data_IF_814367461923
#
_entry.id   IF_814367461923
#
_cell.length_a   1.000
_cell.length_b   1.000
_cell.length_c   1.000
_cell.angle_alpha   90.00
_cell.angle_beta   90.00
_cell.angle_gamma   90.00
#
_symmetry.space_group_name_H-M   'P 1'
#
loop_
_entity.id
_entity.type
_entity.pdbx_description
1 polymer ?
#
# COMPACT_ATOMS: atom_id res chain seq x y z
N UNK A 1 22.03 20.70 18.94
CA UNK A 1 21.58 21.29 17.65
C UNK A 1 21.07 20.18 16.39
N UNK A 2 20.32 19.67 15.77
CA UNK A 2 20.29 18.63 14.58
C UNK A 2 20.46 20.16 13.89
N UNK A 3 21.38 19.29 13.03
CA UNK A 3 21.78 19.93 11.72
C UNK A 3 21.24 20.49 10.93
N UNK A 4 21.42 21.44 10.17
CA UNK A 4 20.41 21.97 9.11
C UNK A 4 20.52 20.59 7.57
N UNK A 5 19.51 20.06 7.26
CA UNK A 5 19.88 19.44 5.81
C UNK A 5 19.99 20.10 4.78
N UNK A 6 20.96 20.18 4.16
CA UNK A 6 20.86 20.54 2.46
C UNK A 6 20.55 19.80 1.82
N UNK A 7 20.31 20.20 0.59
CA UNK A 7 20.20 19.06 -0.81
C UNK A 7 21.29 18.71 -0.88
N UNK A 8 22.71 18.95 -0.90
CA UNK A 8 23.61 18.18 -1.30
C UNK A 8 23.42 16.72 -0.83
N UNK A 9 23.57 17.23 0.89
CA UNK A 9 23.59 16.52 1.83
C UNK A 9 22.38 15.09 1.74
N UNK A 10 21.12 15.60 0.99
CA UNK A 10 19.70 14.67 0.36
C UNK A 10 20.46 13.65 -0.67
N UNK A 11 21.28 14.80 -1.96
CA UNK A 11 21.49 13.75 -3.08
C UNK A 11 22.96 13.25 -2.61
N UNK A 12 23.48 13.11 -1.91
CA UNK A 12 24.50 11.83 -1.61
C UNK A 12 24.38 10.99 -0.86
N UNK A 13 23.26 11.45 0.02
CA UNK A 13 22.63 10.23 1.10
C UNK A 13 21.77 9.12 0.03
N UNK A 14 20.83 9.95 -1.01
CA UNK A 14 20.13 9.29 -1.55
C UNK A 14 20.44 7.97 -2.70
N UNK A 15 21.79 8.63 -3.53
CA UNK A 15 22.23 8.10 -4.20
C UNK A 15 23.25 6.90 -3.90
N UNK A 16 23.83 7.00 -2.15
CA UNK A 16 23.82 5.93 -1.70
C UNK A 16 23.10 4.68 -1.08
N UNK A 17 21.81 4.73 -1.57
CA UNK A 17 20.71 4.17 -1.24
C UNK A 17 20.32 3.92 -2.32
N UNK A 18 21.17 3.71 -3.61
CA UNK A 18 20.58 3.30 -5.05
C UNK A 18 19.57 4.39 -5.65
N UNK A 19 19.36 5.50 -5.69
CA UNK A 19 18.57 6.69 -6.39
C UNK A 19 20.08 7.08 -6.90
N UNK A 20 20.62 6.09 -7.89
CA UNK A 20 21.60 6.87 -9.02
C UNK A 20 20.96 7.15 -10.01
N UNK A 21 21.61 7.75 -11.17
CA UNK A 21 21.45 8.27 -12.57
C UNK A 21 20.76 7.53 -13.44
N UNK A 22 19.67 7.40 -13.81
CA UNK A 22 18.45 6.72 -14.20
C UNK A 22 17.74 5.90 -13.37
N UNK A 23 17.98 5.70 -11.95
CA UNK A 23 17.05 4.85 -11.15
C UNK A 23 15.54 5.66 -11.62
N UNK A 24 14.35 4.30 -10.92
CA UNK A 24 13.23 4.91 -11.10
C UNK A 24 12.92 4.43 -9.80
N UNK A 25 11.99 6.04 -9.10
CA UNK A 25 11.72 5.74 -7.58
C UNK A 25 10.56 5.91 -7.68
N UNK A 26 10.00 5.82 -6.53
CA UNK A 26 8.33 5.68 -5.91
C UNK A 26 8.82 5.71 -4.71
N UNK A 27 8.11 6.54 -4.13
CA UNK A 27 8.62 7.38 -2.77
C UNK A 27 7.27 7.72 -1.65
N UNK A 28 7.36 6.94 -0.50
CA UNK A 28 5.82 7.51 0.41
C UNK A 28 7.36 8.38 1.38
N UNK A 29 7.00 9.83 1.92
CA UNK A 29 7.38 10.38 3.06
C UNK A 29 6.23 10.83 3.55
N UNK A 30 7.49 11.08 4.65
CA UNK A 30 6.90 12.12 5.72
C UNK A 30 8.06 13.28 6.09
N UNK A 31 7.74 14.53 5.56
CA UNK A 31 9.00 15.88 5.68
C UNK A 31 9.40 15.58 7.06
N UNK A 32 8.17 15.63 8.03
CA UNK A 32 8.19 16.36 9.66
C UNK A 32 9.41 14.87 9.74
N UNK A 33 9.44 14.00 9.68
CA UNK A 33 10.23 12.60 10.17
C UNK A 33 11.75 13.32 9.70
N UNK A 34 12.29 13.99 8.63
CA UNK A 34 13.47 14.44 8.09
C UNK A 34 14.10 14.89 9.33
N UNK A 35 13.59 15.90 9.71
CA UNK A 35 13.98 17.01 10.97
C UNK A 35 13.75 18.21 10.17
N UNK A 36 15.24 19.39 10.54
CA UNK A 36 14.90 20.85 9.95
C UNK A 36 15.81 20.48 8.26
N UNK A 37 14.75 20.39 7.20
CA UNK A 37 15.46 20.36 6.23
C UNK A 37 15.15 21.97 5.14
N UNK A 38 16.43 22.96 4.96
CA UNK A 38 16.42 23.77 4.68
C UNK A 38 15.73 24.24 3.41
N UNK A 39 14.94 25.20 2.95
CA UNK A 39 14.16 25.08 2.01
C UNK A 39 12.64 23.88 1.73
N UNK A 40 12.65 23.31 2.64
CA UNK A 40 11.63 22.02 2.68
C UNK A 40 11.46 21.25 1.78
N UNK A 41 9.87 20.98 1.94
CA UNK A 41 9.92 19.87 0.65
C UNK A 41 10.34 20.24 -0.80
N UNK A 42 10.27 21.47 -1.29
CA UNK A 42 10.82 21.59 -2.05
C UNK A 42 12.45 21.43 -2.59
N UNK A 43 13.15 21.32 -1.52
CA UNK A 43 14.61 20.81 -1.45
C UNK A 43 14.41 19.21 -1.49
N UNK A 44 13.74 18.29 -1.21
CA UNK A 44 13.28 17.05 -0.88
C UNK A 44 12.99 16.69 -2.17
N UNK A 45 11.95 17.09 -2.92
CA UNK A 45 12.02 17.08 -4.43
C UNK A 45 12.85 17.36 -5.08
N UNK A 46 13.44 18.71 -5.35
CA UNK A 46 15.07 18.71 -5.90
C UNK A 46 16.08 17.58 -5.87
N UNK A 47 16.42 17.24 -4.93
CA UNK A 47 16.82 16.44 -4.42
C UNK A 47 16.93 14.85 -4.99
N UNK A 48 15.97 14.82 -5.11
CA UNK A 48 15.68 13.02 -5.50
C UNK A 48 15.35 13.52 -6.96
N UNK A 49 14.89 14.43 -8.14
CA UNK A 49 14.95 15.06 -8.90
C UNK A 49 16.34 14.79 -9.39
N UNK A 50 17.19 15.74 -8.86
CA UNK A 50 19.05 15.69 -8.81
C UNK A 50 19.87 14.23 -8.89
N UNK A 51 19.53 13.88 -8.03
CA UNK A 51 19.63 11.99 -7.80
C UNK A 51 19.76 11.10 -8.80
N UNK A 52 18.55 11.04 -9.41
CA UNK A 52 18.05 10.33 -10.65
C UNK A 52 18.38 10.75 -11.91
N UNK A 53 18.27 12.08 -12.18
CA UNK A 53 19.04 12.78 -13.34
C UNK A 53 17.78 12.71 -14.50
N UNK A 54 18.44 12.77 -15.67
CA UNK A 54 17.41 13.11 -16.58
C UNK A 54 16.60 11.96 -17.02
N UNK A 55 17.68 10.90 -17.30
CA UNK A 55 17.22 9.32 -17.29
C UNK A 55 16.26 8.88 -16.08
N UNK A 56 16.34 9.67 -15.41
CA UNK A 56 15.61 8.65 -13.59
C UNK A 56 14.33 9.39 -13.72
N UNK A 57 13.57 8.53 -13.14
CA UNK A 57 11.83 8.73 -12.34
C UNK A 57 11.75 8.92 -11.26
N UNK A 58 10.91 9.67 -10.52
CA UNK A 58 10.32 10.07 -9.36
C UNK A 58 9.07 9.90 -9.70
N UNK A 59 8.18 9.20 -8.91
CA UNK A 59 6.77 8.96 -8.70
C UNK A 59 6.41 8.65 -7.11
N UNK A 60 4.77 9.49 -6.69
CA UNK A 60 4.72 10.14 -5.46
C UNK A 60 3.20 9.15 -5.29
N UNK A 61 2.70 9.04 -3.98
CA UNK A 61 1.06 8.90 -3.99
C UNK A 61 0.58 10.41 -4.01
N UNK A 62 -0.46 10.49 -4.42
CA UNK A 62 -1.49 11.45 -4.51
C UNK A 62 -2.42 11.16 -4.15
N UNK A 63 -2.73 10.83 -2.98
CA UNK A 63 -4.32 10.29 -2.49
C UNK A 63 -5.57 11.18 -1.66
N UNK A 64 -6.49 10.52 -2.43
CA UNK A 64 -8.06 11.20 -1.51
C UNK A 64 -7.65 10.71 0.24
N UNK A 65 -8.44 10.89 0.90
CA UNK A 65 -8.64 9.99 2.18
C UNK A 65 -9.59 8.55 2.10
N UNK A 66 -9.80 7.50 3.48
CA UNK A 66 -10.25 6.23 3.11
C UNK A 66 -11.76 6.59 3.29
N UNK A 67 -12.56 5.79 2.61
CA UNK A 67 -14.34 5.96 2.31
C UNK A 67 -15.25 6.36 3.32
N UNK A 68 -14.99 6.68 4.45
CA UNK A 68 -15.52 7.39 5.73
C UNK A 68 -16.45 8.08 6.10
N UNK A 69 -16.62 8.84 4.38
CA UNK A 69 -17.22 9.74 3.71
C UNK A 69 -17.74 9.58 2.54
N UNK A 70 -18.96 10.08 1.66
CA UNK A 70 -19.25 10.39 0.64
C UNK A 70 -18.52 11.20 -0.64
N UNK A 71 -17.25 11.89 0.04
CA UNK A 71 -16.36 12.88 -0.36
C UNK A 71 -15.37 12.36 -0.71
N UNK A 72 -14.97 11.16 -0.31
CA UNK A 72 -13.52 10.12 -0.38
C UNK A 72 -12.98 10.31 -2.10
N UNK A 73 -13.34 10.53 -3.02
CA UNK A 73 -12.91 11.10 -4.12
C UNK A 73 -12.19 12.20 -4.71
N UNK A 74 -11.60 12.28 -5.70
CA UNK A 74 -11.40 13.75 -6.65
C UNK A 74 -12.78 14.00 -7.13
N UNK A 75 -13.15 15.60 -6.54
CA UNK A 75 -14.57 15.50 -7.29
C UNK A 75 -14.55 16.24 -8.73
N UNK A 76 -13.42 16.09 -8.74
CA UNK A 76 -13.25 17.36 -10.47
C UNK A 76 -12.44 15.80 -11.34
N UNK A 77 -12.62 14.43 -11.22
CA UNK A 77 -12.71 13.33 -11.69
C UNK A 77 -13.31 13.13 -12.94
N UNK A 78 -14.47 13.66 -12.95
CA UNK A 78 -14.98 13.61 -14.31
C UNK A 78 -14.59 14.40 -15.92
N UNK A 79 -13.40 15.27 -14.75
CA UNK A 79 -13.07 16.68 -15.88
C UNK A 79 -12.07 15.91 -16.35
N UNK A 80 -11.52 14.47 -16.07
CA UNK A 80 -10.51 14.05 -16.76
C UNK A 80 -11.02 12.89 -17.88
N UNK A 81 -12.40 12.92 -17.84
CA UNK A 81 -12.55 11.89 -19.12
C UNK A 81 -12.17 12.17 -20.85
N UNK A 82 -11.72 11.02 -21.10
CA UNK A 82 -10.98 11.42 -22.27
C UNK A 82 -9.65 11.85 -22.37
N UNK A 83 -8.73 11.89 -21.25
CA UNK A 83 -7.59 12.41 -20.81
C UNK A 83 -6.41 10.99 -20.65
N UNK A 84 -5.63 11.06 -21.22
CA UNK A 84 -4.63 10.42 -20.87
C UNK A 84 -4.00 10.58 -19.21
N UNK A 85 -3.85 11.66 -18.67
CA UNK A 85 -3.56 12.18 -17.49
C UNK A 85 -4.49 13.00 -16.49
N UNK A 86 -4.64 12.50 -15.23
CA UNK A 86 -5.33 13.41 -14.65
C UNK A 86 -4.86 15.02 -14.46
N UNK A 87 -5.99 15.85 -14.78
CA UNK A 87 -6.22 17.22 -14.40
C UNK A 87 -6.61 17.84 -13.48
N UNK A 88 -6.77 17.19 -12.75
CA UNK A 88 -7.49 17.46 -10.81
C UNK A 88 -6.37 18.59 -10.64
N UNK A 89 -6.65 19.57 -9.93
CA UNK A 89 -5.53 20.52 -9.38
C UNK A 89 -6.09 20.18 -7.43
N UNK A 90 -7.10 19.38 -6.84
CA UNK A 90 -7.44 18.62 -5.88
C UNK A 90 -5.81 17.93 -5.27
N UNK A 91 -5.63 18.88 -4.06
CA UNK A 91 -4.47 18.19 -2.99
C UNK A 91 -4.97 17.29 -2.91
N UNK A 92 -3.64 16.22 -2.69
CA UNK A 92 -3.61 15.00 -2.04
C UNK A 92 -3.38 15.12 -0.33
N UNK A 93 -3.64 13.90 0.24
CA UNK A 93 -3.81 13.79 1.68
C UNK A 93 -2.46 13.12 1.99
N UNK A 94 -1.56 12.95 1.48
CA UNK A 94 -0.37 11.92 1.74
C UNK A 94 1.13 13.17 1.89
N UNK A 95 0.64 13.86 2.41
CA UNK A 95 1.71 14.98 3.02
C UNK A 95 2.91 16.20 1.84
N UNK A 96 3.57 16.90 2.56
CA UNK A 96 3.83 18.33 1.74
C UNK A 96 4.61 17.98 0.74
N UNK A 97 5.97 16.79 0.48
CA UNK A 97 6.38 16.46 -0.43
C UNK A 97 5.82 16.12 -1.63
N UNK A 98 4.99 15.05 -2.11
CA UNK A 98 4.12 14.66 -2.98
C UNK A 98 3.18 16.01 -3.97
N UNK A 99 2.89 16.71 -2.57
CA UNK A 99 2.02 18.26 -2.73
C UNK A 99 3.15 18.61 -3.90
N UNK A 100 4.28 19.25 -3.12
CA UNK A 100 5.53 19.88 -4.55
C UNK A 100 5.47 19.50 -5.40
N UNK A 101 5.54 18.18 -5.20
CA UNK A 101 5.91 17.35 -6.61
C UNK A 101 5.01 17.32 -7.60
N UNK A 102 3.34 17.25 -7.60
CA UNK A 102 1.86 17.66 -8.43
C UNK A 102 2.43 18.71 -8.46
N UNK A 103 2.71 20.01 -7.74
CA UNK A 103 3.07 21.30 -8.63
C UNK A 103 4.04 21.34 -9.31
N UNK A 104 5.02 20.81 -9.37
CA UNK A 104 6.61 20.71 -10.06
C UNK A 104 5.62 21.28 -11.48
N UNK A 105 6.61 21.88 -11.81
CA UNK A 105 6.51 22.43 -14.09
C UNK A 105 7.08 20.81 -14.75
N UNK A 106 5.67 20.24 -15.49
CA UNK A 106 5.78 19.29 -15.94
C UNK A 106 5.77 17.82 -15.11
N UNK A 107 5.31 17.82 -14.32
CA UNK A 107 4.60 16.79 -13.46
C UNK A 107 3.52 15.99 -14.00
N UNK A 108 3.57 15.12 -14.16
CA UNK A 108 2.04 14.70 -14.21
C UNK A 108 1.39 13.50 -13.17
N UNK A 109 -0.04 13.32 -13.27
CA UNK A 109 -0.87 12.73 -12.56
C UNK A 109 -1.58 11.37 -12.87
N UNK A 110 -1.16 10.66 -12.95
CA UNK A 110 -2.05 9.11 -12.89
C UNK A 110 -3.76 9.36 -12.75
N UNK A 111 -4.67 8.70 -13.48
CA UNK A 111 -5.92 8.88 -12.95
C UNK A 111 -6.68 7.94 -12.32
N UNK A 112 -6.83 7.72 -11.41
CA UNK A 112 -7.67 7.21 -10.14
C UNK A 112 -8.58 7.56 -9.24
N UNK A 113 -9.70 7.73 -8.93
CA UNK A 113 -10.65 8.32 -8.61
C UNK A 113 -9.66 9.00 -6.83
N UNK A 114 -9.44 8.18 -6.40
CA UNK A 114 -9.18 8.03 -5.16
C UNK A 114 -7.86 7.61 -4.86
N UNK A 115 -7.20 7.52 -5.36
CA UNK A 115 -5.35 6.74 -5.25
C UNK A 115 -4.29 7.05 -6.02
N UNK A 116 -4.66 8.57 -6.93
CA UNK A 116 -3.25 8.90 -7.72
C UNK A 116 -2.34 8.96 -7.61
N UNK A 117 -1.14 8.94 -8.71
CA UNK A 117 0.06 9.43 -8.54
C UNK A 117 0.40 10.07 -8.96
N UNK A 118 1.21 10.94 -8.36
CA UNK A 118 2.21 12.64 -9.81
C UNK A 118 3.20 11.96 -9.50
N UNK A 119 3.99 12.13 -10.69
CA UNK A 119 5.73 11.99 -10.99
C UNK A 119 5.85 12.81 -12.53
N UNK A 120 7.57 13.09 -12.35
CA UNK A 120 7.88 13.63 -12.99
C UNK A 120 9.41 12.81 -13.61
N UNK A 121 10.35 13.58 -14.67
CA UNK A 121 10.96 12.66 -15.35
C UNK A 121 10.69 11.37 -16.28
N UNK A 122 11.79 10.87 -16.95
CA UNK A 122 11.86 10.29 -17.90
C UNK A 122 10.65 9.33 -18.75
N UNK A 123 10.93 8.41 -17.51
CA UNK A 123 9.67 7.46 -17.36
C UNK A 123 8.33 7.95 -16.89
N UNK A 124 7.54 8.75 -16.15
CA UNK A 124 6.51 9.26 -15.56
C UNK A 124 5.32 9.00 -16.78
N UNK A 125 5.73 9.22 -17.37
CA UNK A 125 4.46 8.81 -18.65
C UNK A 125 3.75 7.26 -18.26
N UNK A 126 4.89 6.56 -19.02
CA UNK A 126 4.50 5.33 -18.74
C UNK A 126 4.40 4.61 -17.70
N UNK A 127 4.79 5.22 -15.83
CA UNK A 127 4.94 4.65 -14.72
C UNK A 127 3.00 4.99 -14.62
N UNK A 128 2.51 6.28 -14.91
CA UNK A 128 1.41 6.85 -14.48
C UNK A 128 0.68 6.79 -15.57
N UNK A 129 0.36 6.18 -16.44
CA UNK A 129 -0.71 6.21 -17.88
C UNK A 129 -1.82 4.98 -17.69
N UNK A 130 -2.90 4.79 -18.09
CA UNK A 130 -3.49 3.33 -17.99
C UNK A 130 -4.05 3.18 -16.64
N UNK A 131 -3.74 4.31 -15.71
CA UNK A 131 -4.90 3.42 -14.18
C UNK A 131 -5.94 3.96 -14.12
N UNK A 132 -6.64 4.69 -15.05
CA UNK A 132 -7.99 5.00 -15.38
C UNK A 132 -8.64 4.01 -15.38
N UNK A 133 -8.23 2.50 -15.82
CA UNK A 133 -8.53 1.75 -16.37
C UNK A 133 -8.46 0.19 -15.17
N UNK A 134 -7.86 0.78 -14.16
CA UNK A 134 -7.64 -0.20 -12.96
C UNK A 134 -9.04 0.28 -12.21
N UNK A 135 -9.27 -1.19 -12.15
CA UNK A 135 -10.88 -1.90 -11.62
C UNK A 135 -10.53 -1.42 -9.90
N UNK A 136 -9.52 -1.52 -9.16
CA UNK A 136 -9.02 -1.36 -7.77
C UNK A 136 -7.77 -0.09 -7.78
N UNK A 137 -7.04 0.41 -6.71
CA UNK A 137 -6.48 1.34 -6.81
C UNK A 137 -5.18 0.91 -6.76
N UNK A 138 -4.51 -0.41 -6.67
CA UNK A 138 -3.74 -0.86 -6.42
C UNK A 138 -3.66 -2.33 -7.94
N UNK A 139 -4.59 -2.32 -8.34
CA UNK A 139 -4.88 -3.20 -9.42
C UNK A 139 -3.86 -3.13 -10.47
N UNK A 140 -4.06 -3.85 -11.69
CA UNK A 140 -2.94 -4.04 -12.40
C UNK A 140 -2.62 -2.67 -13.40
N UNK A 141 -3.09 -1.67 -13.68
CA UNK A 141 -2.70 -0.60 -14.48
C UNK A 141 -2.16 0.74 -13.18
N UNK A 142 -2.23 0.01 -11.86
CA UNK A 142 -1.41 1.04 -11.04
C UNK A 142 0.00 1.11 -11.23
N UNK A 143 0.82 2.39 -10.64
CA UNK A 143 1.78 2.44 -11.18
C UNK A 143 3.41 1.34 -10.25
N UNK A 144 2.90 0.35 -9.86
CA UNK A 144 3.39 -0.72 -9.41
C UNK A 144 4.04 -1.66 -10.16
N UNK A 145 3.27 -2.32 -10.86
CA UNK A 145 3.42 -3.29 -12.10
C UNK A 145 4.43 -2.57 -12.73
N UNK A 146 3.97 -1.22 -13.46
CA UNK A 146 5.37 -0.36 -14.35
C UNK A 146 6.69 -0.42 -13.53
N UNK A 147 6.69 0.11 -12.56
CA UNK A 147 8.03 -0.01 -11.05
C UNK A 147 8.75 -1.13 -11.41
N UNK A 148 7.94 -2.69 -11.27
CA UNK A 148 8.58 -3.76 -11.68
C UNK A 148 9.14 -3.98 -12.88
N UNK A 149 8.75 -3.48 -14.06
CA UNK A 149 9.21 -3.88 -15.36
C UNK A 149 10.22 -3.11 -15.46
N UNK A 150 10.49 -1.84 -14.99
CA UNK A 150 11.50 -1.02 -14.81
C UNK A 150 12.74 -1.30 -13.93
N UNK A 151 12.59 -2.17 -13.03
CA UNK A 151 13.66 -2.51 -11.98
C UNK A 151 13.63 -1.70 -10.93
N UNK A 152 12.37 -0.96 -10.64
CA UNK A 152 12.73 0.50 -10.21
C UNK A 152 12.74 -0.10 -8.48
N UNK A 153 13.26 1.35 -7.63
CA UNK A 153 13.18 1.13 -6.02
C UNK A 153 12.10 2.05 -5.14
N UNK A 154 12.02 1.32 -4.23
CA UNK A 154 10.75 1.99 -3.34
C UNK A 154 11.19 2.53 -2.57
N UNK A 155 10.93 3.78 -1.77
CA UNK A 155 11.79 4.57 -0.73
C UNK A 155 10.79 5.53 0.17
N UNK A 156 10.95 4.14 1.19
CA UNK A 156 9.76 4.80 2.48
C UNK A 156 10.64 6.11 3.45
N UNK A 157 10.29 7.10 2.62
CA UNK A 157 11.16 8.30 3.96
C UNK A 157 10.50 8.91 5.45
N UNK A 158 11.14 7.92 6.20
CA UNK A 158 10.76 8.52 7.31
C UNK A 158 8.89 7.94 7.90
N UNK A 159 8.56 7.26 6.87
CA UNK A 159 7.31 5.56 7.36
C UNK A 159 7.63 4.56 7.21
N UNK A 160 6.77 4.19 8.04
CA UNK A 160 6.97 2.96 7.91
C UNK A 160 6.45 1.74 6.98
N UNK A 161 6.43 0.57 6.67
CA UNK A 161 5.58 -0.71 6.34
C UNK A 161 4.10 -0.31 5.94
N UNK A 162 3.97 0.24 7.86
CA UNK A 162 2.54 0.58 7.57
C UNK A 162 1.79 1.40 6.24
N UNK A 163 2.71 2.62 5.58
CA UNK A 163 2.39 3.63 4.69
C UNK A 163 2.24 2.81 3.73
N UNK A 164 3.09 1.62 2.91
CA UNK A 164 3.26 0.71 1.97
C UNK A 164 2.40 0.18 1.36
N UNK A 165 1.53 1.33 0.31
CA UNK A 165 0.06 0.84 -0.16
C UNK A 165 0.35 -0.28 -0.93
N UNK A 166 1.45 -0.31 -1.87
CA UNK A 166 2.03 -1.67 -3.04
C UNK A 166 1.93 -3.03 -2.13
N UNK A 167 1.67 -3.46 -0.56
CA UNK A 167 1.29 -4.53 -0.32
C UNK A 167 -0.09 -4.88 -0.69
N UNK A 168 -1.31 -3.83 -1.23
CA UNK A 168 -2.31 -4.07 -1.62
C UNK A 168 -2.49 -4.99 -2.52
N UNK A 169 -1.92 -4.87 -3.63
CA UNK A 169 -1.42 -4.92 -5.19
C UNK A 169 -1.27 -6.98 -5.54
N UNK A 170 -0.60 -7.42 -4.56
CA UNK A 170 -1.35 -8.77 -4.52
C UNK A 170 -2.60 -9.20 -3.57
N UNK A 171 -3.36 -8.12 -3.34
CA UNK A 171 -4.40 -8.49 -2.56
C UNK A 171 -5.83 -8.48 -3.87
N UNK A 172 -5.47 -7.33 -4.94
CA UNK A 172 -6.12 -7.14 -5.56
C UNK A 172 -6.04 -7.97 -6.94
N UNK A 173 -4.77 -8.26 -7.47
CA UNK A 173 -4.49 -9.19 -8.99
C UNK A 173 -5.30 -10.89 -8.14
N UNK A 174 -5.02 -10.79 -6.96
CA UNK A 174 -5.35 -12.40 -6.58
C UNK A 174 -6.61 -12.08 -5.97
N UNK A 175 -7.63 -10.87 -6.03
CA UNK A 175 -8.96 -10.84 -5.86
C UNK A 175 -9.18 -11.72 -4.41
N UNK A 176 -8.40 -11.63 -3.28
CA UNK A 176 -8.38 -12.53 -1.92
C UNK A 176 -9.70 -12.23 -1.15
N UNK A 177 -10.04 -13.65 -0.85
CA UNK A 177 -11.24 -14.02 -0.18
C UNK A 177 -11.97 -13.01 0.74
N UNK A 178 -11.07 -11.88 1.28
CA UNK A 178 -11.19 -10.94 2.65
C UNK A 178 -10.35 -9.40 1.62
N UNK A 179 -10.98 -9.28 0.66
CA UNK A 179 -10.66 -7.90 -0.03
C UNK A 179 -12.60 -7.65 0.15
N UNK A 180 -12.50 -6.14 0.80
CA UNK A 180 -14.01 -5.78 1.24
C UNK A 180 -14.92 -5.47 0.16
N UNK A 181 -15.69 -4.51 0.54
CA UNK A 181 -16.63 -3.79 -0.06
C UNK A 181 -16.62 -3.10 -1.73
N UNK A 182 -16.80 -3.48 -2.51
CA UNK A 182 -16.05 -2.25 -4.06
C UNK A 182 -17.27 -1.30 -4.03
N UNK A 183 -16.55 -0.10 -4.10
CA UNK A 183 -17.39 0.85 -4.66
C UNK A 183 -17.19 1.02 -6.32
N UNK A 184 -18.08 0.25 -7.15
CA UNK A 184 -17.52 0.98 -8.38
C UNK A 184 -17.79 1.91 -9.33
N UNK A 185 -18.37 3.27 -8.75
CA UNK A 185 -18.59 4.76 -9.10
C UNK A 185 -17.10 5.08 -8.58
N UNK A 186 -16.49 5.08 -7.51
CA UNK A 186 -15.02 4.94 -7.25
C UNK A 186 -14.18 4.20 -7.36
N UNK A 187 -14.44 3.54 -8.49
CA UNK A 187 -13.00 2.08 -8.20
C UNK A 187 -12.25 2.24 -7.29
N UNK A 188 -13.08 1.59 -6.12
CA UNK A 188 -11.91 1.44 -4.95
C UNK A 188 -12.70 0.54 -4.15
N UNK A 189 -11.30 -0.20 -3.57
CA UNK A 189 -11.62 -1.09 -2.24
C UNK A 189 -11.19 -0.97 -1.07
N UNK A 190 -11.87 -0.95 -0.37
CA UNK A 190 -11.62 -0.49 1.27
C UNK A 190 -10.69 -2.14 1.59
N UNK A 191 -9.39 -2.03 1.89
CA UNK A 191 -8.81 -2.77 2.66
C UNK A 191 -8.97 -2.72 4.33
N UNK A 192 -9.83 -2.36 4.42
CA UNK A 192 -9.93 -2.37 6.08
C UNK A 192 -11.71 -2.68 6.68
N UNK A 193 -11.97 -3.78 5.96
CA UNK A 193 -13.43 -4.47 6.74
C UNK A 193 -13.20 -6.15 6.65
N UNK A 194 -12.68 -6.81 5.75
CA UNK A 194 -12.90 -8.24 5.86
C UNK A 194 -11.29 -8.19 6.34
N UNK A 195 -10.46 -8.40 7.46
CA UNK A 195 -9.29 -8.90 8.13
C UNK A 195 -8.23 -7.76 8.08
N UNK A 196 -8.18 -7.74 9.81
CA UNK A 196 -7.47 -6.96 9.99
C UNK A 196 -6.08 -7.12 9.85
N UNK A 197 -5.42 -6.25 9.08
CA UNK A 197 -3.83 -6.94 8.35
C UNK A 197 -2.97 -6.64 9.24
N UNK A 198 -1.81 -7.50 9.49
CA UNK A 198 -0.75 -7.45 10.01
C UNK A 198 0.09 -6.50 9.36
N UNK A 199 0.08 -5.66 8.80
CA UNK A 199 0.52 -4.74 8.78
C UNK A 199 -0.01 -3.47 8.81
N UNK A 200 -0.76 -3.14 9.94
CA UNK A 200 -1.46 -2.29 10.77
C UNK A 200 -1.17 -2.43 11.83
N UNK A 201 -2.10 -3.50 11.95
CA UNK A 201 -1.88 -4.36 13.46
C UNK A 201 -0.54 -4.26 14.13
N UNK A 202 0.31 -4.66 12.82
CA UNK A 202 1.73 -4.92 14.16
C UNK A 202 3.02 -4.85 12.67
N UNK A 203 3.07 -2.89 12.48
CA UNK A 203 4.20 -2.63 11.61
C UNK A 203 5.40 -3.40 11.77
N UNK A 204 5.54 -3.87 13.06
CA UNK A 204 7.01 -3.58 13.74
C UNK A 204 7.67 -5.08 13.19
N UNK A 205 6.56 -6.05 13.27
CA UNK A 205 6.83 -7.46 13.00
C UNK A 205 6.72 -7.68 11.33
N UNK A 206 5.92 -6.85 10.88
CA UNK A 206 5.87 -7.07 9.42
C UNK A 206 7.26 -6.03 8.95
N UNK A 207 7.59 -4.97 9.44
CA UNK A 207 8.81 -4.43 8.99
C UNK A 207 9.87 -6.00 9.09
N UNK A 208 10.35 -6.42 10.25
CA UNK A 208 11.41 -7.17 10.50
C UNK A 208 10.99 -8.25 9.74
N UNK A 209 10.01 -9.24 9.10
CA UNK A 209 10.00 -10.21 8.35
C UNK A 209 10.61 -9.74 7.01
N UNK A 210 10.12 -8.02 6.75
CA UNK A 210 11.23 -7.85 5.89
C UNK A 210 12.69 -7.55 5.42
N UNK A 211 13.08 -7.49 6.72
CA UNK A 211 14.29 -7.27 7.04
C UNK A 211 14.94 -8.89 7.05
N UNK A 212 14.66 -9.71 7.43
CA UNK A 212 15.14 -11.05 7.82
C UNK A 212 14.76 -11.43 6.75
N UNK A 213 13.70 -11.88 5.30
CA UNK A 213 13.44 -11.56 4.41
C UNK A 213 14.90 -11.09 2.94
N UNK A 214 15.57 -10.43 3.50
CA UNK A 214 16.45 -9.54 3.02
C UNK A 214 15.68 -8.91 2.12
N UNK A 215 14.27 -8.02 1.84
CA UNK A 215 13.80 -7.43 0.71
C UNK A 215 13.88 -5.80 1.28
N UNK A 216 14.07 -5.34 2.74
CA UNK A 216 14.87 -3.92 2.79
C UNK A 216 15.91 -4.07 3.73
N UNK A 217 16.16 -2.56 3.01
CA UNK A 217 17.57 -1.88 3.53
C UNK A 217 17.18 -0.80 4.45
N UNK A 218 17.97 -0.43 5.20
CA UNK A 218 17.16 1.08 6.08
C UNK A 218 18.43 1.46 6.29
N UNK A 219 18.01 2.64 6.23
CA UNK A 219 19.21 3.63 6.02
C UNK A 219 18.87 5.04 7.31
N UNK A 220 19.86 5.94 7.26
CA UNK A 220 19.87 6.97 8.10
C UNK A 220 19.53 8.35 7.16
N UNK A 221 18.50 9.18 7.39
CA UNK A 221 18.45 10.20 6.41
C UNK A 221 18.13 11.53 7.28
N UNK A 222 18.88 12.29 7.82
CA UNK A 222 18.64 13.03 8.97
C UNK A 222 18.20 12.58 10.21
N UNK A 223 17.05 13.19 10.70
CA UNK A 223 16.82 12.51 11.84
C UNK A 223 15.78 11.37 11.65
N UNK A 224 15.42 11.11 10.29
CA UNK A 224 14.65 9.94 10.28
C UNK A 224 15.36 8.55 9.49
N UNK A 225 14.71 7.84 9.04
CA UNK A 225 14.75 6.65 9.08
C UNK A 225 14.14 6.55 7.25
N UNK A 226 15.25 5.97 6.64
CA UNK A 226 14.61 5.32 4.71
C UNK A 226 14.79 4.07 4.78
N UNK A 227 13.42 3.37 4.44
CA UNK A 227 13.59 2.02 4.17
C UNK A 227 13.52 1.94 2.98
N UNK A 228 14.84 0.99 2.22
CA UNK A 228 14.54 0.80 0.60
C UNK A 228 14.08 -0.52 0.17
N UNK A 229 13.61 -0.44 -0.85
CA UNK A 229 13.20 -1.71 -1.70
C UNK A 229 13.32 -1.74 -3.12
N UNK A 230 13.86 -3.31 -3.84
CA UNK A 230 13.52 -3.47 -5.04
C UNK A 230 11.81 -3.57 -5.03
N UNK A 231 11.60 -3.29 -6.35
CA UNK A 231 10.29 -3.21 -6.81
C UNK A 231 9.85 -5.08 -6.98
N UNK A 232 10.57 -5.11 -7.95
CA UNK A 232 10.60 -7.05 -8.57
C UNK A 232 11.38 -7.89 -7.01
N UNK A 233 11.96 -7.72 -6.00
CA UNK A 233 12.19 -8.42 -4.85
C UNK A 233 10.87 -8.25 -3.88
N UNK A 234 9.91 -7.30 -4.16
CA UNK A 234 8.86 -6.97 -2.95
C UNK A 234 7.63 -7.54 -3.99
N UNK A 235 7.48 -7.36 -4.85
CA UNK A 235 6.47 -8.53 -6.01
C UNK A 235 6.73 -9.95 -5.45
N UNK A 236 8.14 -10.42 -5.89
CA UNK A 236 8.01 -12.02 -5.94
C UNK A 236 7.99 -12.33 -3.97
N UNK A 237 8.36 -11.53 -2.84
CA UNK A 237 7.46 -11.76 -1.70
C UNK A 237 6.55 -11.81 -1.45
N UNK A 238 5.79 -10.76 -1.64
CA UNK A 238 4.33 -10.82 -2.00
C UNK A 238 3.57 -11.58 -2.97
N UNK A 239 4.08 -12.20 -3.84
CA UNK A 239 3.49 -13.39 -4.70
C UNK A 239 3.52 -14.90 -3.79
N UNK A 240 4.72 -14.96 -3.61
CA UNK A 240 4.98 -16.38 -2.88
C UNK A 240 4.77 -16.19 -1.70
N UNK A 241 4.30 -15.53 -1.17
CA UNK A 241 3.39 -15.11 0.44
C UNK A 241 2.32 -15.38 0.43
N UNK A 242 1.22 -15.12 -0.88
CA UNK A 242 0.15 -14.94 -0.60
C UNK A 242 -0.55 -16.28 -1.32
N UNK A 243 0.23 -16.72 -2.19
CA UNK A 243 0.42 -18.22 -2.94
C UNK A 243 0.20 -19.12 -1.86
N UNK A 244 1.00 -19.07 -1.12
CA UNK A 244 1.45 -20.51 0.02
C UNK A 244 0.22 -20.01 0.99
N UNK A 245 0.01 -18.67 1.30
CA UNK A 245 -1.39 -18.69 2.38
C UNK A 245 -2.18 -17.74 1.75
N UNK A 246 -3.24 -17.76 1.26
CA UNK A 246 -3.71 -16.40 0.95
C UNK A 246 -4.47 -15.79 2.00
N UNK A 247 -4.44 -16.47 3.27
CA UNK A 247 -4.64 -15.27 4.36
C UNK A 247 -3.78 -14.51 5.11
N UNK A 248 -2.41 -14.81 4.40
CA UNK A 248 -1.31 -14.51 5.54
C UNK A 248 -0.86 -13.03 5.51
N UNK A 249 -1.88 -11.93 5.13
CA UNK A 249 -1.62 -10.77 5.58
C UNK A 249 -2.61 -10.46 6.36
N UNK A 250 -3.69 -11.19 6.81
CA UNK A 250 -4.35 -10.76 7.49
C UNK A 250 -4.88 -11.39 8.87
N UNK A 251 -5.14 -11.17 10.29
CA UNK A 251 -5.40 -11.74 11.48
C UNK A 251 -6.45 -12.70 11.03
N UNK A 252 -6.68 -14.07 11.76
CA UNK A 252 -7.16 -15.07 11.93
C UNK A 252 -7.28 -15.63 12.86
N UNK A 253 -8.56 -16.47 13.36
CA UNK A 253 -8.50 -16.99 14.53
C UNK A 253 -7.53 -18.55 14.24
N UNK A 254 -7.40 -19.60 15.37
CA UNK A 254 -6.71 -20.46 15.03
C UNK A 254 -6.91 -21.63 16.15
N UNK A 255 -7.55 -22.54 15.60
CA UNK A 255 -8.55 -23.46 16.59
C UNK A 255 -9.17 -23.00 17.35
N UNK A 256 -9.39 -23.47 18.78
CA UNK A 256 -10.05 -22.97 19.73
C UNK A 256 -9.98 -21.39 20.11
N UNK A 257 -8.78 -20.66 20.09
CA UNK A 257 -8.29 -19.27 20.48
C UNK A 257 -7.97 -18.35 19.21
N UNK A 258 -8.41 -17.34 19.97
CA UNK A 258 -7.90 -16.17 19.14
C UNK A 258 -7.20 -15.07 19.86
N UNK A 259 -5.86 -15.46 19.08
CA UNK A 259 -4.48 -14.92 19.82
C UNK A 259 -3.87 -13.95 18.77
N UNK A 260 -4.21 -12.68 18.50
CA UNK A 260 -4.01 -11.81 17.17
C UNK A 260 -2.47 -11.78 17.03
N UNK A 261 -1.55 -11.41 18.34
CA UNK A 261 -0.36 -11.59 18.19
C UNK A 261 0.84 -12.60 18.08
N UNK A 262 -0.34 -13.69 18.39
CA UNK A 262 0.66 -15.05 17.60
C UNK A 262 0.43 -15.48 16.55
N UNK A 263 -0.78 -15.22 16.05
CA UNK A 263 -1.33 -15.26 14.49
C UNK A 263 -0.35 -14.44 13.64
N UNK A 264 -0.02 -13.35 13.99
CA UNK A 264 0.89 -12.99 13.09
C UNK A 264 1.93 -12.98 13.20
N UNK A 265 2.65 -13.48 14.35
CA UNK A 265 3.94 -13.76 14.52
C UNK A 265 4.39 -15.36 13.51
N UNK A 266 2.95 -16.11 13.80
CA UNK A 266 3.50 -17.15 12.44
C UNK A 266 3.10 -17.11 11.44
N UNK A 267 2.41 -16.56 10.97
CA UNK A 267 1.98 -15.71 9.25
C UNK A 267 3.15 -15.04 8.91
N UNK A 268 4.25 -14.26 9.65
CA UNK A 268 5.05 -13.46 9.29
C UNK A 268 6.49 -14.58 9.00
N UNK A 269 6.46 -15.31 10.24
CA UNK A 269 7.47 -16.71 10.07
C UNK A 269 7.35 -17.37 8.67
N UNK A 270 6.20 -17.87 8.26
CA UNK A 270 5.36 -19.03 7.37
C UNK A 270 5.85 -17.92 5.71
N UNK A 271 5.81 -16.75 6.05
CA UNK A 271 6.00 -15.62 4.46
C UNK A 271 7.93 -15.95 4.07
N UNK A 272 8.42 -15.67 5.52
CA UNK A 272 9.91 -15.94 5.52
C UNK A 272 10.42 -17.08 5.45
N UNK A 273 9.95 -17.95 6.15
CA UNK A 273 10.11 -19.32 5.51
C UNK A 273 9.90 -19.37 3.79
N UNK A 274 8.94 -19.59 3.33
CA UNK A 274 8.23 -19.87 2.06
C UNK A 274 9.27 -19.10 1.07
N UNK A 275 9.24 -18.07 1.51
CA UNK A 275 10.39 -16.62 0.66
C UNK A 275 11.62 -17.73 0.33
N UNK A 276 12.49 -18.24 1.61
CA UNK A 276 13.53 -18.42 1.55
C UNK A 276 13.38 -19.76 0.82
N UNK A 277 12.89 -20.47 0.62
CA UNK A 277 12.70 -21.80 -0.31
C UNK A 277 12.42 -21.56 -1.48
N UNK A 278 11.40 -20.65 -1.67
CA UNK A 278 11.16 -20.48 -3.23
C UNK A 278 11.51 -19.13 -4.14
N UNK A 279 12.25 -18.30 -3.19
CA UNK A 279 12.92 -17.33 -3.86
C UNK A 279 13.74 -17.67 -5.25
N UNK A 280 13.24 -16.91 -6.39
CA UNK A 280 13.58 -17.20 -7.58
C UNK A 280 13.66 -15.59 -8.06
N UNK A 281 14.73 -15.59 -9.10
CA UNK A 281 14.90 -13.62 -9.74
C UNK A 281 14.05 -13.35 -10.75
N UNK A 282 12.62 -14.75 -10.81
CA UNK A 282 11.76 -14.33 -12.02
C UNK A 282 10.35 -14.64 -11.34
N UNK A 283 10.26 -15.06 -10.15
CA UNK A 283 8.74 -15.19 -9.08
C UNK A 283 8.10 -13.87 -9.89
N UNK A 284 8.81 -12.57 -9.76
CA UNK A 284 7.76 -11.31 -10.05
C UNK A 284 7.12 -11.45 -11.34
N UNK A 285 7.43 -12.10 -12.60
CA UNK A 285 6.84 -12.29 -13.83
C UNK A 285 5.99 -12.68 -13.73
N UNK A 286 5.28 -14.65 -12.69
CA UNK A 286 4.21 -14.32 -12.24
C UNK A 286 2.91 -13.94 -11.30
N UNK A 287 3.83 -13.15 -10.89
CA UNK A 287 2.45 -11.52 -10.35
C UNK A 287 2.56 -10.69 -11.72
N UNK A 288 3.46 -10.44 -12.11
CA UNK A 288 3.36 -9.62 -13.41
C UNK A 288 2.39 -9.80 -14.62
N UNK A 289 2.76 -11.35 -14.45
CA UNK A 289 1.76 -12.06 -15.44
C UNK A 289 0.14 -12.20 -15.11
N UNK A 290 -0.37 -12.37 -13.91
CA UNK A 290 -1.69 -12.83 -13.38
C UNK A 290 -1.88 -11.35 -13.34
N UNK A 291 -1.33 -10.00 -12.99
CA UNK A 291 -2.06 -8.75 -12.69
C UNK A 291 -2.73 -8.42 -14.34
N UNK A 292 -2.27 -9.30 -15.03
CA UNK A 292 -2.71 -8.81 -16.60
C UNK A 292 -4.30 -9.62 -16.63
N UNK A 293 -4.81 -10.60 -15.88
CA UNK A 293 -6.31 -10.63 -16.32
C UNK A 293 -7.21 -9.85 -15.67
N UNK A 294 -8.61 -10.40 -16.55
CA UNK A 294 -9.79 -8.81 -15.65
C UNK A 294 -9.96 -9.51 -15.07
N UNK A 295 -10.10 -9.53 -13.13
CA UNK A 295 -10.86 -10.06 -12.40
C UNK A 295 -11.81 -9.11 -11.81
N UNK A 296 -12.91 -9.49 -11.67
CA UNK A 296 -14.09 -8.59 -11.09
C UNK A 296 -13.70 -8.61 -9.62
N UNK A 297 -13.98 -7.38 -8.99
CA UNK A 297 -13.78 -6.96 -7.58
C UNK A 297 -14.93 -7.87 -6.36
N UNK A 298 -14.21 -8.41 -5.55
CA UNK A 298 -15.11 -8.88 -4.73
C UNK A 298 -16.11 -7.97 -3.81
N UNK A 299 -17.03 -8.88 -3.68
CA UNK A 299 -18.25 -8.10 -3.02
C UNK A 299 -17.95 -8.32 -1.53
N UNK A 300 -18.52 -7.28 -0.82
CA UNK A 300 -18.33 -7.61 0.45
C UNK A 300 -19.72 -8.27 1.42
N UNK A 301 -20.02 -9.11 2.09
CA UNK A 301 -21.56 -9.53 2.14
C UNK A 301 -21.42 -9.74 3.73
N UNK A 302 -22.45 -9.52 4.77
CA UNK A 302 -22.21 -9.58 6.22
C UNK A 302 -22.62 -11.50 6.00
N UNK A 303 -22.14 -12.14 6.84
CA UNK A 303 -22.65 -13.81 7.20
C UNK A 303 -24.21 -13.60 7.42
N UNK A 304 -24.74 -14.54 6.80
CA UNK A 304 -26.40 -14.80 7.16
C UNK A 304 -26.31 -15.57 8.44
N UNK A 305 -25.50 -16.54 8.24
CA UNK A 305 -25.05 -17.48 9.69
C UNK A 305 -24.04 -17.46 10.14
N UNK A 306 -23.98 -16.36 11.05
CA UNK A 306 -22.73 -16.31 12.03
C UNK A 306 -22.49 -17.27 12.87
N UNK A 307 -20.86 -17.88 12.36
CA UNK A 307 -19.98 -18.99 13.23
C UNK A 307 -20.14 -18.34 14.93
N UNK A 308 -21.20 -18.38 16.03
CA UNK A 308 -21.35 -18.35 17.16
C UNK A 308 -19.80 -19.20 17.90
N UNK A 309 -19.66 -19.87 17.16
CA UNK A 309 -18.91 -20.73 18.22
C UNK A 309 -17.70 -20.08 17.72
N UNK A 310 -17.20 -19.47 16.68
CA UNK A 310 -15.96 -18.74 16.67
C UNK A 310 -15.14 -17.93 17.76
N UNK A 311 -13.86 -18.36 18.54
CA UNK A 311 -13.26 -17.57 19.57
C UNK A 311 -13.13 -16.25 19.00
N UNK A 312 -13.03 -15.46 17.81
CA UNK A 312 -13.25 -13.98 16.77
C UNK A 312 -14.60 -14.03 16.94
N UNK A 313 -15.72 -14.25 17.40
CA UNK A 313 -17.01 -14.04 17.35
C UNK A 313 -17.22 -12.82 18.68
N UNK A 314 -17.81 -11.59 18.49
CA UNK A 314 -17.62 -11.14 19.30
C UNK A 314 -19.12 -10.32 19.72
N UNK A 315 -20.20 -10.96 19.05
CA UNK A 315 -22.06 -10.65 19.53
C UNK A 315 -21.93 -9.71 18.81
N UNK A 316 -23.57 -9.44 19.08
CA UNK A 316 -24.21 -8.35 17.74
C UNK A 316 -23.87 -6.80 18.69
N UNK A 317 -23.59 -5.91 18.01
CA UNK A 317 -22.58 -4.57 18.53
C UNK A 317 -23.44 -3.75 17.28
N UNK A 318 -24.57 -2.69 17.66
CA UNK A 318 -25.56 -1.91 16.97
C UNK A 318 -26.05 -2.62 16.12
N UNK A 319 -26.73 -3.79 16.25
CA UNK A 319 -27.82 -4.50 15.48
C UNK A 319 -26.78 -5.30 14.56
N UNK A 320 -25.73 -5.96 14.73
CA UNK A 320 -24.89 -6.49 13.85
C UNK A 320 -24.09 -7.19 14.09
N UNK A 321 -23.96 -8.63 13.71
CA UNK A 321 -22.88 -9.67 14.19
C UNK A 321 -21.37 -9.43 13.60
N UNK A 322 -20.50 -9.23 15.04
CA UNK A 322 -19.04 -8.72 15.00
C UNK A 322 -18.39 -9.92 15.12
N UNK A 323 -16.74 -9.49 14.83
CA UNK A 323 -15.89 -10.35 14.69
C UNK A 323 -14.60 -9.59 15.33
N UNK A 324 -13.97 -10.43 16.01
CA UNK A 324 -12.53 -9.57 16.26
C UNK A 324 -11.33 -9.39 15.14
N UNK A 325 -11.68 -10.19 14.14
CA UNK A 325 -10.53 -10.72 13.16
C UNK A 325 -11.27 -9.73 12.17
N UNK A 326 -11.81 -8.62 11.91
CA UNK A 326 -12.37 -7.99 10.95
C UNK A 326 -12.34 -6.08 11.28
N UNK A 327 -12.14 -5.39 10.79
CA UNK A 327 -11.87 -4.29 10.76
C UNK A 327 -13.62 -3.78 10.78
N UNK A 328 -14.17 -2.54 10.50
CA UNK A 328 -14.77 -1.88 10.91
C UNK A 328 -15.45 -1.28 9.87
N UNK A 329 -16.74 -1.57 9.08
CA UNK A 329 -17.30 -1.27 7.79
C UNK A 329 -17.05 -0.04 7.62
N UNK A 330 -16.81 0.56 6.07
CA UNK A 330 -16.52 2.21 5.97
C UNK A 330 -17.59 2.93 6.02
N UNK A 331 -18.83 2.62 6.34
CA UNK A 331 -19.80 3.32 6.51
C UNK A 331 -20.22 4.23 8.33
N UNK A 332 -19.51 3.57 9.04
CA UNK A 332 -18.78 3.40 10.04
C UNK A 332 -17.95 4.87 10.03
N UNK A 333 -18.32 5.79 11.27
CA UNK A 333 -17.23 7.02 11.14
C UNK A 333 -16.25 6.43 12.47
N UNK A 334 -14.95 7.28 12.25
CA UNK A 334 -13.94 7.41 12.92
C UNK A 334 -13.92 8.22 14.44
N UNK A 335 -14.91 8.91 14.27
CA UNK A 335 -15.13 9.57 15.60
C UNK A 335 -15.89 9.01 16.32
N UNK A 336 -17.15 7.62 16.26
CA UNK A 336 -17.38 6.72 17.07
C UNK A 336 -16.37 5.63 17.28
N UNK A 337 -14.98 5.55 16.98
CA UNK A 337 -14.57 4.09 17.32
C UNK A 337 -13.47 3.93 18.62
N UNK A 338 -14.59 3.50 20.28
CA UNK A 338 -14.08 3.00 21.06
C UNK A 338 -13.37 1.44 20.51
N UNK A 339 -12.63 1.34 21.09
CA UNK A 339 -11.59 -0.47 21.09
C UNK A 339 -12.64 -1.70 20.49
N UNK A 340 -14.00 -1.43 21.23
CA UNK A 340 -14.83 -2.56 20.62
C UNK A 340 -15.76 -2.63 19.83
N UNK A 341 -15.32 -1.67 18.39
CA UNK A 341 -15.84 -1.90 17.43
C UNK A 341 -14.76 -2.87 16.12
N UNK A 342 -15.43 -3.56 16.54
CA UNK A 342 -14.77 -5.17 15.63
C UNK A 342 -16.23 -5.40 14.39
N UNK A 343 -14.83 -5.52 13.11
CA UNK A 343 -15.41 -5.77 11.95
C UNK A 343 -16.92 -6.71 11.77
N UNK A 344 -17.89 -6.35 10.65
CA UNK A 344 -19.14 -7.86 10.62
C UNK A 344 -18.24 -8.92 10.50
N UNK A 345 -19.35 -10.01 10.80
CA UNK A 345 -18.89 -11.43 10.16
C UNK A 345 -18.97 -11.79 8.89
N UNK A 346 -17.90 -12.32 8.67
CA UNK A 346 -17.95 -12.44 7.28
C UNK A 346 -17.85 -14.57 7.21
N UNK A 347 -18.22 -14.76 7.73
CA UNK A 347 -17.59 -16.04 7.89
C UNK A 347 -17.66 -17.04 6.91
N UNK A 348 -18.78 -16.76 5.97
CA UNK A 348 -18.99 -17.68 4.55
C UNK A 348 -17.73 -17.22 3.79
N UNK A 349 -16.80 -16.35 4.09
CA UNK A 349 -15.36 -16.03 3.32
C UNK A 349 -14.21 -16.51 3.94
N UNK A 350 -14.50 -16.92 5.25
CA UNK A 350 -13.25 -17.11 6.04
C UNK A 350 -12.47 -18.42 6.44
N UNK A 351 -11.62 -18.67 6.39
CA UNK A 351 -10.46 -19.74 6.51
C UNK A 351 -10.63 -20.60 7.79
N UNK A 352 -11.00 -20.06 8.98
CA UNK A 352 -11.53 -20.29 9.82
C UNK A 352 -12.01 -21.88 9.71
N UNK A 353 -11.30 -22.73 10.46
CA UNK A 353 -11.95 -24.17 9.58
C UNK A 353 -13.67 -24.42 10.04
N UNK A 354 -14.30 -24.93 8.55
CA UNK A 354 -15.40 -25.72 8.58
C UNK A 354 -15.78 -26.70 9.28
N UNK A 355 -16.07 -26.95 10.59
CA UNK A 355 -15.83 -27.50 11.83
C UNK A 355 -14.56 -28.29 12.00
N UNK A 356 -14.35 -28.09 13.47
CA UNK A 356 -13.50 -29.27 14.08
C UNK A 356 -14.59 -30.67 14.02
#
# INVERSE_FOLDING_TARGET
>A
MKGIIEKEYLVENLRKMGAVKGAHLMVHSSLSALGFVEGGANTVVQALIEAVGDKGSVIMPSFKSAIRSDKYGYKDCKTCEGKKFCTSSEEGTTGAIPEVLRLYPGALRSCHPTSSWVGFGAQSEKLLEGHRNSPTQCGKDSPFFRLMELDGLILLIGVGVNGFTNMHSIEDVLNVPYLGYYDRGKRHAPYTISGRRIQYQYPLLMEAAFEEAGIIKKFKLGSGQVIVMKAREIGSFLWISVNNNVWSLVLRPRGNRYEPFEDACIKVSEMVNAWKNQKDCCTWQEFFKESKKDIDPNEFYPAEKPRKDCPAYAGVIEGYHRCMANDPPPWEQFIGYPPQNYGLCTCDKCSWPEGG
#
